data_IF_103538420748
#
_entry.id   IF_103538420748
#
_cell.length_a   1.000
_cell.length_b   1.000
_cell.length_c   1.000
_cell.angle_alpha   90.00
_cell.angle_beta   90.00
_cell.angle_gamma   90.00
#
_symmetry.space_group_name_H-M   'P 1'
#
loop_
_entity.id
_entity.type
_entity.pdbx_description
1 polymer ?
#
# COMPACT_ATOMS: atom_id res chain seq x y z
N UNK A 1 12.08 -1.81 -5.38
CA UNK A 1 11.62 -0.98 -7.16
C UNK A 1 11.60 0.14 -6.21
N UNK A 2 12.19 1.31 -6.30
CA UNK A 2 11.97 2.44 -6.26
C UNK A 2 11.67 3.56 -7.63
N UNK A 3 10.85 4.66 -7.63
CA UNK A 3 10.66 5.49 -8.58
C UNK A 3 11.14 6.69 -7.59
N UNK A 4 11.40 7.62 -8.93
CA UNK A 4 12.27 8.41 -9.01
C UNK A 4 11.12 9.42 -9.28
N UNK A 5 11.41 11.07 -8.33
CA UNK A 5 10.72 12.47 -8.25
C UNK A 5 10.59 12.49 -10.04
N UNK A 6 9.18 13.24 -10.27
CA UNK A 6 8.58 13.05 -11.95
C UNK A 6 8.54 12.43 -12.68
N UNK A 7 8.57 11.01 -12.32
CA UNK A 7 8.16 9.93 -13.11
C UNK A 7 6.45 10.37 -13.82
N UNK A 8 5.59 11.00 -12.74
CA UNK A 8 4.25 11.17 -13.55
C UNK A 8 3.82 12.54 -12.46
N UNK A 9 4.46 13.49 -13.28
CA UNK A 9 3.85 14.70 -12.80
C UNK A 9 2.45 15.03 -13.21
N UNK A 10 1.59 14.34 -14.05
CA UNK A 10 0.21 14.98 -14.09
C UNK A 10 -0.52 14.29 -14.01
N UNK A 11 0.03 12.63 -13.36
CA UNK A 11 -1.12 11.70 -13.05
C UNK A 11 -2.08 11.85 -11.88
N UNK A 12 -3.24 11.82 -12.39
CA UNK A 12 -4.42 12.02 -11.14
C UNK A 12 -4.95 10.75 -10.30
N UNK A 13 -4.48 9.71 -11.31
CA UNK A 13 -4.92 8.50 -10.56
C UNK A 13 -4.13 7.29 -10.99
N UNK A 14 -3.57 6.21 -9.93
CA UNK A 14 -2.28 5.12 -10.64
C UNK A 14 -3.31 4.22 -10.01
N UNK A 15 -2.49 3.00 -10.60
CA UNK A 15 -2.76 1.66 -10.30
C UNK A 15 -1.74 0.60 -10.51
N UNK A 16 -1.46 0.48 -9.31
CA UNK A 16 -0.10 -0.42 -9.05
C UNK A 16 -0.44 -1.98 -8.50
N UNK A 17 -0.95 -2.92 -9.34
CA UNK A 17 -1.96 -4.24 -8.96
C UNK A 17 -0.76 -5.45 -9.47
N UNK A 18 -1.24 -6.77 -8.41
CA UNK A 18 -0.81 -7.90 -8.59
C UNK A 18 0.36 -7.99 -8.22
N UNK A 19 1.42 -7.18 -7.93
CA UNK A 19 2.40 -7.15 -7.03
C UNK A 19 2.82 -6.40 -6.01
N UNK A 20 3.45 -6.82 -5.30
CA UNK A 20 3.73 -5.80 -3.71
C UNK A 20 4.11 -4.70 -3.96
N UNK A 21 3.36 -3.41 -3.90
CA UNK A 21 3.99 -1.92 -3.68
C UNK A 21 3.48 -1.52 -2.45
N UNK A 22 4.52 -0.57 -1.78
CA UNK A 22 4.03 0.06 -0.64
C UNK A 22 4.22 1.69 -0.83
N UNK A 23 3.60 2.88 -0.81
CA UNK A 23 4.13 4.14 -0.44
C UNK A 23 5.47 4.42 -0.72
N UNK A 24 6.28 4.20 0.37
CA UNK A 24 6.91 4.44 0.63
C UNK A 24 8.50 4.22 -1.18
N UNK A 25 7.57 3.34 -2.12
CA UNK A 25 8.43 3.28 -3.19
C UNK A 25 8.42 4.00 -3.80
N UNK A 26 7.24 4.97 -3.70
CA UNK A 26 7.21 6.69 -4.67
C UNK A 26 8.13 7.69 -3.67
N UNK A 27 9.17 8.26 -4.50
CA UNK A 27 9.53 9.52 -3.66
C UNK A 27 8.59 10.47 -3.88
N UNK A 28 8.68 11.68 -2.85
CA UNK A 28 8.51 12.83 -3.00
C UNK A 28 8.96 13.63 -4.29
N UNK A 29 7.45 14.18 -4.82
CA UNK A 29 7.46 14.50 -6.05
C UNK A 29 7.45 13.66 -7.33
N UNK A 30 7.32 12.31 -6.90
CA UNK A 30 7.13 11.40 -8.12
C UNK A 30 5.32 11.54 -8.62
N UNK A 31 4.54 11.65 -7.85
CA UNK A 31 3.32 11.93 -8.52
C UNK A 31 2.56 13.15 -7.92
N UNK A 32 2.73 14.19 -7.76
CA UNK A 32 2.25 15.29 -6.68
C UNK A 32 1.14 15.45 -6.99
N UNK A 33 0.15 15.05 -7.98
CA UNK A 33 -1.12 15.45 -8.35
C UNK A 33 -2.00 14.33 -8.01
N UNK A 34 -1.78 13.21 -7.56
CA UNK A 34 -2.49 11.94 -7.68
C UNK A 34 -3.87 12.71 -6.37
N UNK A 35 -4.19 11.91 -6.82
CA UNK A 35 -6.06 11.96 -6.04
C UNK A 35 -6.57 10.60 -5.63
N UNK A 36 -6.34 9.56 -6.39
CA UNK A 36 -6.81 8.22 -6.57
C UNK A 36 -5.72 7.43 -6.72
N UNK A 37 -5.41 6.45 -5.37
CA UNK A 37 -4.20 5.28 -5.36
C UNK A 37 -4.64 3.87 -5.35
N UNK A 38 -4.37 3.28 -5.97
CA UNK A 38 -5.14 1.98 -5.97
C UNK A 38 -3.55 1.23 -6.04
N UNK A 39 -3.27 0.09 -5.00
CA UNK A 39 -2.32 -0.84 -4.59
C UNK A 39 -2.78 -2.15 -4.14
N UNK A 40 -1.40 -3.07 -4.40
CA UNK A 40 -1.68 -4.17 -3.80
C UNK A 40 -0.49 -4.27 -3.15
N UNK A 41 -1.05 -4.59 -1.20
CA UNK A 41 0.24 -5.05 -0.24
C UNK A 41 0.06 -6.64 -0.11
N UNK A 42 0.84 -7.32 0.71
CA UNK A 42 0.97 -8.61 0.78
C UNK A 42 1.33 -8.86 2.54
N UNK A 43 0.79 -9.36 2.89
CA UNK A 43 0.69 -9.44 4.15
C UNK A 43 1.55 -10.03 4.77
N UNK A 44 2.38 -11.51 4.36
CA UNK A 44 3.07 -12.00 4.61
C UNK A 44 4.83 -11.29 4.32
N UNK A 45 4.47 -9.89 3.29
CA UNK A 45 5.67 -9.23 3.33
C UNK A 45 5.87 -8.15 4.61
N UNK A 46 5.26 -8.20 5.52
CA UNK A 46 5.21 -7.28 7.19
C UNK A 46 5.23 -8.23 7.80
N UNK A 47 5.72 -9.84 7.68
CA UNK A 47 5.95 -10.74 8.87
C UNK A 47 7.14 -11.02 9.34
N UNK A 48 7.76 -11.55 10.17
CA UNK A 48 9.13 -11.44 10.78
C UNK A 48 10.03 -12.37 9.34
N UNK A 49 11.09 -11.56 9.25
CA UNK A 49 11.21 -11.84 8.01
C UNK A 49 11.01 -11.67 6.65
N UNK A 50 10.27 -10.55 6.73
CA UNK A 50 9.38 -9.95 5.34
C UNK A 50 10.60 -8.58 5.38
N UNK A 51 10.24 -8.14 3.50
CA UNK A 51 11.78 -6.95 3.16
C UNK A 51 10.53 -5.65 3.55
N UNK A 52 9.26 -5.50 4.37
CA UNK A 52 8.68 -4.44 4.37
C UNK A 52 8.18 -3.91 6.32
N UNK A 53 8.70 -3.02 6.75
CA UNK A 53 7.82 -2.19 7.81
C UNK A 53 6.25 -1.69 7.85
N UNK A 54 5.88 -1.51 8.88
CA UNK A 54 4.63 -0.95 8.43
C UNK A 54 4.64 0.82 8.18
N UNK A 55 5.71 1.41 8.49
CA UNK A 55 5.89 2.84 8.14
C UNK A 55 6.44 3.11 6.60
N UNK A 56 6.57 1.92 6.12
CA UNK A 56 6.89 1.79 4.65
C UNK A 56 5.64 2.41 4.00
N UNK A 57 3.85 1.84 5.03
CA UNK A 57 2.42 2.37 3.87
C UNK A 57 2.20 3.71 4.81
N UNK A 58 3.09 4.44 4.96
CA UNK A 58 2.84 6.30 5.30
C UNK A 58 2.81 6.93 3.61
N UNK A 59 1.51 7.72 3.43
CA UNK A 59 1.20 8.42 2.70
C UNK A 59 1.08 9.84 2.28
N UNK A 60 1.83 10.55 3.68
CA UNK A 60 2.15 11.73 3.67
C UNK A 60 2.74 12.52 3.17
N UNK A 61 3.69 12.03 2.30
CA UNK A 61 4.48 12.11 1.32
C UNK A 61 3.64 12.83 -0.05
N UNK A 62 2.18 12.30 -0.11
CA UNK A 62 1.43 12.66 -1.38
C UNK A 62 0.35 13.78 -1.61
N UNK A 63 0.49 14.96 -1.68
CA UNK A 63 0.25 16.17 -1.02
C UNK A 63 -1.40 16.09 -1.67
N UNK A 64 -2.18 15.77 -2.84
CA UNK A 64 -3.33 15.88 -3.76
C UNK A 64 -3.93 14.39 -3.38
N UNK A 65 -3.43 13.49 -2.68
CA UNK A 65 -3.92 12.24 -2.26
C UNK A 65 -5.21 12.09 -1.57
N UNK A 66 -6.68 11.64 -2.37
CA UNK A 66 -7.91 11.58 -1.63
C UNK A 66 -8.43 11.05 -1.44
N UNK A 67 -8.18 9.69 -2.10
CA UNK A 67 -8.63 8.28 -2.16
C UNK A 67 -7.70 6.72 -2.10
N UNK A 68 -7.98 6.40 -1.51
CA UNK A 68 -6.97 5.00 -1.32
C UNK A 68 -8.01 3.59 -1.27
N UNK A 69 -7.23 2.63 -2.11
CA UNK A 69 -7.78 1.65 -2.33
C UNK A 69 -6.51 0.73 -2.10
N UNK A 70 -6.87 -0.46 -1.45
CA UNK A 70 -5.57 -1.48 -1.22
C UNK A 70 -6.33 -2.63 -1.57
N UNK A 71 -5.66 -3.69 -2.35
CA UNK A 71 -5.56 -4.99 -2.86
C UNK A 71 -4.84 -5.90 -0.97
N UNK A 72 -5.50 -5.83 -0.43
CA UNK A 72 -4.33 -6.70 1.27
C UNK A 72 -4.56 -8.38 0.60
N UNK A 73 -3.39 -8.49 0.34
CA UNK A 73 -3.11 -10.17 0.19
C UNK A 73 -2.41 -10.96 0.96
N UNK A 74 -3.26 -12.07 1.38
CA UNK A 74 -3.29 -13.21 2.67
C UNK A 74 -2.91 -14.47 2.03
N UNK A 75 -2.03 -15.27 2.68
CA UNK A 75 -2.12 -16.42 2.39
C UNK A 75 -3.30 -17.11 3.69
N UNK A 76 -3.67 -18.74 3.53
CA UNK A 76 -4.51 -18.67 4.61
C UNK A 76 -3.61 -19.32 6.03
N UNK A 77 -2.17 -19.39 5.47
CA UNK A 77 -1.28 -19.95 6.66
C UNK A 77 -0.58 -18.08 7.72
N UNK A 78 -0.64 -17.28 6.97
CA UNK A 78 -0.50 -16.29 7.35
C UNK A 78 -1.40 -15.83 8.79
N UNK A 79 -0.88 -15.08 9.75
CA UNK A 79 -0.74 -15.02 11.18
C UNK A 79 -2.13 -14.03 10.71
N UNK A 80 -3.25 -14.18 11.62
CA UNK A 80 -3.97 -13.13 11.50
C UNK A 80 -3.63 -11.95 12.22
N UNK A 81 -2.52 -11.74 13.36
CA UNK A 81 -2.10 -10.56 14.18
C UNK A 81 -1.25 -9.99 12.89
N UNK A 82 -0.43 -10.60 11.94
CA UNK A 82 -0.19 -9.63 10.71
C UNK A 82 -0.74 -9.07 9.44
N UNK A 83 -1.84 -9.34 9.19
CA UNK A 83 -3.21 -8.96 9.02
C UNK A 83 -3.94 -7.58 9.33
N UNK A 84 -4.30 -8.38 10.75
CA UNK A 84 -4.40 -7.29 11.46
C UNK A 84 -3.81 -6.00 11.77
N UNK A 85 -2.33 -5.90 11.88
CA UNK A 85 -1.45 -4.52 12.09
C UNK A 85 -1.41 -3.88 10.85
N UNK A 86 -1.15 -4.60 9.22
CA UNK A 86 -1.10 -4.13 8.28
C UNK A 86 -2.36 -3.48 7.78
N UNK A 87 -3.47 -3.63 8.25
CA UNK A 87 -4.94 -2.98 7.86
C UNK A 87 -4.98 -1.94 9.35
N UNK A 88 -4.59 -2.11 10.64
CA UNK A 88 -4.28 -0.89 11.41
C UNK A 88 -3.22 0.13 10.88
N UNK A 89 -2.37 0.06 10.23
CA UNK A 89 -1.19 0.64 9.40
C UNK A 89 -1.57 1.37 8.48
N UNK A 90 -2.24 0.92 7.89
CA UNK A 90 -3.54 1.62 6.45
C UNK A 90 -3.95 2.55 6.81
N UNK A 91 -5.13 2.25 8.10
CA UNK A 91 -5.71 3.45 8.65
C UNK A 91 -5.07 4.19 9.29
N UNK A 92 -4.37 3.83 9.90
CA UNK A 92 -3.66 5.27 10.96
C UNK A 92 -3.15 6.41 9.81
N UNK A 93 -2.54 5.53 8.74
CA UNK A 93 -1.74 6.54 7.65
C UNK A 93 -2.73 7.02 6.94
N UNK A 94 -4.08 6.64 6.66
CA UNK A 94 -4.98 7.60 6.01
C UNK A 94 -5.87 8.77 7.15
N UNK A 95 -5.73 8.09 8.34
CA UNK A 95 -6.73 9.43 9.48
C UNK A 95 -5.72 10.29 9.36
N UNK A 96 -3.99 10.20 9.84
CA UNK A 96 -2.84 10.98 9.86
C UNK A 96 -2.39 11.62 8.78
N UNK A 97 -3.51 11.25 7.26
CA UNK A 97 -2.80 12.04 6.17
C UNK A 97 -3.87 13.51 6.22
N UNK A 98 -3.40 14.72 5.56
CA UNK A 98 -3.39 16.22 5.54
C UNK A 98 -4.98 16.19 5.49
N UNK A 99 -5.24 15.71 4.30
CA UNK A 99 -6.70 15.44 3.40
C UNK A 99 -7.83 14.53 3.79
N UNK A 100 -7.17 14.03 5.07
CA UNK A 100 -8.04 12.80 5.57
C UNK A 100 -8.60 11.40 4.64
N UNK A 101 -7.97 10.58 4.21
CA UNK A 101 -7.97 9.55 3.15
C UNK A 101 -9.31 9.00 3.22
N UNK A 102 -10.27 9.14 1.70
CA UNK A 102 -10.76 7.53 1.74
C UNK A 102 -10.27 6.23 1.38
N UNK A 103 -10.52 5.65 2.56
CA UNK A 103 -9.56 4.32 2.25
C UNK A 103 -10.72 3.11 2.67
N UNK A 104 -10.34 2.15 1.08
CA UNK A 104 -10.68 1.03 1.11
C UNK A 104 -9.77 -0.33 0.61
N UNK A 105 -10.30 -1.50 1.74
CA UNK A 105 -9.74 -2.46 1.71
C UNK A 105 -10.26 -3.77 1.46
N UNK A 106 -9.66 -4.06 0.11
CA UNK A 106 -10.47 -5.53 0.27
C UNK A 106 -9.39 -6.97 0.19
N UNK A 107 -9.87 -7.46 1.15
CA UNK A 107 -8.92 -8.76 1.39
C UNK A 107 -9.07 -9.74 0.47
N UNK A 108 -7.76 -10.26 -0.31
CA UNK A 108 -7.72 -11.45 -0.66
C UNK A 108 -7.10 -12.60 -0.10
N UNK A 109 -7.52 -13.79 -0.44
CA UNK A 109 -6.65 -14.70 0.00
C UNK A 109 -6.07 -15.73 -0.90
N UNK A 110 -4.99 -15.59 -1.32
CA UNK A 110 -4.08 -16.44 -2.24
C UNK A 110 -4.41 -17.63 -1.91
N UNK A 111 -4.25 -18.50 -3.17
CA UNK A 111 -4.56 -19.96 -3.26
C UNK A 111 -2.99 -20.56 -2.19
N UNK A 112 -2.60 -21.69 -2.14
CA UNK A 112 -1.56 -22.12 -1.58
C UNK A 112 -0.72 -22.23 -2.75
N UNK A 113 0.63 -22.12 -2.55
CA UNK A 113 1.70 -22.49 -3.67
C UNK A 113 1.46 -23.74 -3.39
N UNK A 114 0.90 -24.85 -4.36
CA UNK A 114 1.20 -26.07 -4.48
C UNK A 114 3.05 -25.80 -4.88
N UNK A 115 3.55 -26.80 -3.59
CA UNK A 115 4.64 -26.82 -3.81
C UNK A 115 5.49 -27.67 -4.91
N UNK A 116 6.16 -26.90 -5.85
CA UNK A 116 6.95 -27.41 -6.38
C UNK A 116 8.33 -27.47 -6.43
#
# INVERSE_FOLDING_TARGET
MKVDAGAFPCARACRFLQFATVPSMFSPGTMPLVQRLNFTVRAWDFAGGGGFELDDLCMRHLPSLEEVHVELWSRKEDAATVVKRVKAALRQAAEEHPNHLALRIDKWISPSRSQE
#
